data_IF_015047795329
#
_entry.id   IF_015047795329
#
_cell.length_a   1.000
_cell.length_b   1.000
_cell.length_c   1.000
_cell.angle_alpha   90.00
_cell.angle_beta   90.00
_cell.angle_gamma   90.00
#
_symmetry.space_group_name_H-M   'P 1'
#
loop_
_entity.id
_entity.type
_entity.pdbx_description
1 polymer ?
#
# COMPACT_ATOMS: atom_id res chain seq x y z
N UNK A 1 55.94 30.80 18.69
CA UNK A 1 54.53 31.60 18.50
C UNK A 1 54.16 30.17 17.51
N UNK A 2 52.90 29.47 17.47
CA UNK A 2 52.54 28.43 16.55
C UNK A 2 50.66 29.06 16.85
N UNK A 3 50.62 29.37 15.62
CA UNK A 3 49.13 29.48 15.92
C UNK A 3 48.30 28.00 15.25
N UNK A 4 47.62 27.60 16.42
CA UNK A 4 46.85 26.40 15.79
C UNK A 4 45.51 26.93 14.95
N UNK A 5 45.40 26.42 13.41
CA UNK A 5 44.15 26.47 12.72
C UNK A 5 43.27 25.13 13.43
N UNK A 6 42.22 25.80 14.20
CA UNK A 6 41.07 24.83 14.16
C UNK A 6 40.14 24.65 13.04
N UNK A 7 40.00 23.52 12.44
CA UNK A 7 38.90 22.93 11.41
C UNK A 7 37.62 22.54 11.93
N UNK A 8 36.79 23.91 12.29
CA UNK A 8 35.64 23.37 11.83
C UNK A 8 34.73 22.68 11.18
N UNK A 9 34.57 21.17 11.29
CA UNK A 9 33.91 20.25 10.54
C UNK A 9 32.34 21.05 10.83
N UNK A 10 32.01 21.58 9.74
CA UNK A 10 30.59 21.63 9.69
C UNK A 10 29.62 20.59 9.39
N UNK A 11 29.33 19.87 10.16
CA UNK A 11 28.36 18.62 10.08
C UNK A 11 27.22 19.39 9.66
N UNK A 12 27.33 18.74 8.27
CA UNK A 12 25.58 18.60 7.24
C UNK A 12 24.56 18.17 8.02
N UNK A 13 24.09 19.22 8.58
CA UNK A 13 22.85 18.78 9.45
C UNK A 13 21.53 17.95 8.55
N UNK A 14 21.94 16.90 8.92
CA UNK A 14 20.74 15.73 8.30
C UNK A 14 19.28 16.42 8.59
N UNK A 15 18.47 16.83 7.49
CA UNK A 15 17.55 17.21 8.01
C UNK A 15 16.33 16.37 7.95
N UNK A 16 16.40 15.87 9.21
CA UNK A 16 15.41 15.16 9.77
C UNK A 16 14.25 15.59 9.22
N UNK A 17 13.71 13.94 8.89
CA UNK A 17 12.10 13.63 8.41
C UNK A 17 11.16 14.19 9.04
N UNK A 18 11.73 15.08 10.14
CA UNK A 18 10.08 15.32 11.36
C UNK A 18 9.70 16.54 10.76
N UNK A 19 10.39 17.28 10.06
CA UNK A 19 9.70 18.83 9.67
C UNK A 19 8.68 18.59 8.11
N UNK A 20 9.35 16.92 7.06
CA UNK A 20 8.26 16.63 6.40
C UNK A 20 7.43 15.53 7.01
N UNK A 21 6.80 15.09 8.30
CA UNK A 21 5.82 14.96 8.50
C UNK A 21 5.03 15.30 9.35
N UNK A 22 5.19 17.05 9.68
CA UNK A 22 4.26 17.74 10.13
C UNK A 22 3.18 18.83 9.19
N UNK A 23 4.43 18.39 7.78
CA UNK A 23 3.49 19.02 6.67
C UNK A 23 2.84 18.45 6.30
N UNK A 24 2.96 16.46 5.91
CA UNK A 24 1.84 15.50 6.13
C UNK A 24 0.65 15.57 6.46
N UNK A 25 0.71 15.52 7.78
CA UNK A 25 -0.47 15.43 8.65
C UNK A 25 -1.32 16.62 8.40
N UNK A 26 -1.04 17.72 7.74
CA UNK A 26 -2.15 18.68 7.37
C UNK A 26 -2.33 18.46 6.12
N UNK A 27 -2.14 17.60 4.90
CA UNK A 27 -2.69 17.30 3.74
C UNK A 27 -3.29 15.95 3.93
N UNK A 28 -3.31 15.18 4.68
CA UNK A 28 -4.17 13.83 4.73
C UNK A 28 -5.50 14.34 4.80
N UNK A 29 -6.63 13.54 3.89
CA UNK A 29 -7.18 14.22 3.37
C UNK A 29 -8.39 13.91 4.55
N UNK A 30 -9.13 15.01 5.08
CA UNK A 30 -9.91 14.94 6.16
C UNK A 30 -10.15 13.42 6.89
N UNK A 31 -9.81 13.02 7.99
CA UNK A 31 -9.93 11.80 8.10
C UNK A 31 -11.62 11.79 8.64
N UNK A 32 -12.17 11.13 7.07
CA UNK A 32 -13.48 11.11 7.48
C UNK A 32 -13.67 10.68 8.67
N UNK A 33 -14.61 11.15 9.77
CA UNK A 33 -14.83 10.58 10.77
C UNK A 33 -15.24 8.82 11.15
N UNK A 34 -14.18 8.91 12.16
CA UNK A 34 -14.05 7.17 12.04
C UNK A 34 -15.36 6.83 11.87
N UNK A 35 -16.74 6.29 11.06
CA UNK A 35 -17.79 5.50 11.27
C UNK A 35 -17.68 5.04 12.39
N UNK A 36 -19.10 5.64 13.49
CA UNK A 36 -18.50 4.72 14.81
C UNK A 36 -19.74 3.34 14.31
N UNK A 37 -18.80 2.49 14.11
CA UNK A 37 -19.35 0.69 13.73
C UNK A 37 -19.83 0.50 14.78
N UNK A 38 -21.16 -0.54 15.00
CA UNK A 38 -21.16 -1.06 16.46
C UNK A 38 -20.72 -2.66 16.52
N UNK A 39 -20.47 -2.80 17.69
CA UNK A 39 -19.30 -3.88 18.19
C UNK A 39 -20.32 -5.20 18.52
N UNK A 40 -20.63 -5.88 17.76
CA UNK A 40 -20.00 -6.06 16.41
C UNK A 40 -20.69 -5.72 15.03
N UNK A 41 -20.05 -5.54 14.30
CA UNK A 41 -20.43 -5.24 12.66
C UNK A 41 -20.15 -6.56 12.08
N UNK A 42 -21.03 -6.82 10.63
CA UNK A 42 -20.76 -7.49 9.54
C UNK A 42 -20.00 -7.20 8.09
N UNK A 43 -19.20 -6.64 7.04
CA UNK A 43 -19.45 -6.64 5.91
C UNK A 43 -20.33 -7.32 5.13
N UNK A 44 -20.97 -6.64 4.64
CA UNK A 44 -22.62 -7.27 4.09
C UNK A 44 -22.08 -7.97 2.54
N UNK A 45 -20.44 -7.00 2.09
CA UNK A 45 -19.54 -7.19 0.78
C UNK A 45 -18.70 -8.00 0.49
N UNK A 46 -17.67 -8.22 1.70
CA UNK A 46 -16.15 -8.85 1.77
C UNK A 46 -16.48 -9.63 3.37
N UNK A 47 -17.69 -9.87 3.93
CA UNK A 47 -17.81 -10.78 4.99
C UNK A 47 -16.46 -10.11 6.43
N UNK A 48 -16.03 -9.37 6.43
CA UNK A 48 -15.15 -8.67 6.91
C UNK A 48 -16.03 -8.51 8.33
N UNK A 49 -15.54 -8.79 9.54
CA UNK A 49 -16.43 -8.56 11.01
C UNK A 49 -15.06 -7.63 11.57
N UNK A 50 -16.01 -6.51 12.11
CA UNK A 50 -15.50 -5.66 13.08
C UNK A 50 -15.90 -6.01 14.66
N UNK A 51 -15.20 -5.86 15.21
CA UNK A 51 -14.76 -5.93 16.42
C UNK A 51 -13.64 -5.71 16.96
N UNK A 52 -13.65 -5.25 18.46
CA UNK A 52 -12.69 -4.52 19.05
C UNK A 52 -12.06 -3.48 18.79
N UNK A 53 -12.88 -2.88 17.96
CA UNK A 53 -12.54 -1.87 17.27
C UNK A 53 -11.69 -1.56 15.87
N UNK A 54 -11.72 -2.54 15.09
CA UNK A 54 -10.89 -3.42 14.08
C UNK A 54 -11.51 -4.29 13.34
N UNK A 55 -11.46 -4.13 12.10
CA UNK A 55 -11.64 -5.08 10.78
C UNK A 55 -11.01 -5.96 10.59
N UNK A 56 -11.44 -7.30 10.59
CA UNK A 56 -10.55 -8.13 10.01
C UNK A 56 -11.52 -9.59 9.08
N UNK A 57 -10.58 -9.89 8.36
CA UNK A 57 -11.17 -11.06 7.42
C UNK A 57 -11.18 -12.53 8.33
N UNK A 58 -11.89 -13.42 8.22
CA UNK A 58 -11.84 -14.68 8.91
C UNK A 58 -12.35 -14.84 10.25
N UNK A 59 -12.33 -14.05 11.03
CA UNK A 59 -12.91 -13.82 12.11
C UNK A 59 -13.64 -14.57 11.90
N UNK A 60 -14.16 -15.39 13.43
CA UNK A 60 -14.89 -16.00 13.76
C UNK A 60 -16.10 -15.11 15.02
N UNK A 61 -17.52 -15.36 14.85
CA UNK A 61 -18.51 -14.78 15.58
C UNK A 61 -19.17 -15.74 16.58
N UNK A 62 -19.52 -16.31 17.65
CA UNK A 62 -20.40 -16.67 18.19
C UNK A 62 -21.56 -16.61 17.83
N UNK A 63 -22.43 -18.10 17.74
CA UNK A 63 -23.88 -17.65 17.47
C UNK A 63 -24.89 -16.42 17.56
N UNK A 64 -24.52 -15.97 19.21
CA UNK A 64 -25.03 -14.94 20.38
C UNK A 64 -24.53 -13.03 19.46
N UNK A 65 -23.03 -13.57 19.08
CA UNK A 65 -22.82 -12.12 18.24
C UNK A 65 -23.27 -11.87 17.28
N UNK A 66 -22.92 -13.13 16.28
CA UNK A 66 -23.39 -12.97 14.65
C UNK A 66 -25.22 -12.51 14.99
N UNK A 67 -26.03 -12.88 15.70
CA UNK A 67 -27.38 -12.78 15.52
C UNK A 67 -27.55 -11.30 16.15
N UNK A 68 -26.71 -10.59 17.19
CA UNK A 68 -26.48 -9.22 17.60
C UNK A 68 -25.74 -8.20 16.15
N UNK A 69 -25.05 -8.81 15.24
CA UNK A 69 -24.14 -8.08 14.24
C UNK A 69 -25.21 -7.21 13.54
N UNK A 70 -24.36 -5.96 13.34
CA UNK A 70 -25.19 -5.04 12.47
C UNK A 70 -24.13 -5.49 10.87
N UNK A 71 -24.80 -5.05 9.88
CA UNK A 71 -24.36 -5.74 8.44
C UNK A 71 -24.38 -4.30 7.98
N UNK A 72 -22.66 -3.94 7.66
CA UNK A 72 -22.49 -2.47 6.80
C UNK A 72 -21.51 -2.76 5.77
N UNK A 73 -21.57 -1.76 5.18
CA UNK A 73 -20.24 -1.46 4.54
C UNK A 73 -18.78 -1.00 5.10
N UNK A 74 -17.63 -2.19 4.90
CA UNK A 74 -16.81 -1.89 5.41
C UNK A 74 -15.79 -0.98 4.74
N UNK A 75 -15.06 0.66 5.44
CA UNK A 75 -14.23 1.29 4.92
C UNK A 75 -13.50 1.00 3.69
N UNK A 76 -12.96 -0.44 3.45
CA UNK A 76 -12.35 -0.47 2.47
C UNK A 76 -13.44 -1.27 0.93
N UNK A 77 -14.89 -1.86 1.35
CA UNK A 77 -15.66 -1.83 0.59
C UNK A 77 -16.79 -0.89 -0.09
N UNK A 78 -16.34 0.04 1.00
CA UNK A 78 -17.03 1.93 0.18
C UNK A 78 -15.84 2.55 -0.49
N UNK A 79 -14.96 2.63 -0.10
CA UNK A 79 -13.56 3.14 -0.86
C UNK A 79 -13.44 2.74 -2.18
N UNK A 80 -13.60 1.45 -1.94
CA UNK A 80 -13.91 0.78 -3.47
C UNK A 80 -14.53 0.89 -4.50
N UNK A 81 -15.80 0.75 -3.67
CA UNK A 81 -16.83 1.05 -4.83
C UNK A 81 -17.00 2.75 -5.09
N UNK A 82 -16.39 3.60 -4.32
CA UNK A 82 -16.53 4.90 -4.81
C UNK A 82 -14.80 5.19 -5.98
N UNK A 83 -14.45 4.31 -6.04
CA UNK A 83 -13.02 4.07 -6.82
C UNK A 83 -12.08 5.56 -6.79
N UNK A 84 -12.07 5.58 -5.44
CA UNK A 84 -10.94 6.49 -4.76
C UNK A 84 -9.70 5.44 -4.14
N UNK A 85 -8.55 6.10 -4.53
CA UNK A 85 -7.31 5.65 -4.58
C UNK A 85 -6.47 6.84 -3.95
N UNK A 86 -5.49 5.95 -3.11
CA UNK A 86 -4.07 6.73 -2.55
C UNK A 86 -3.36 5.96 -2.85
N UNK A 87 -2.98 5.27 -3.34
CA UNK A 87 -1.78 4.38 -4.20
C UNK A 87 -1.38 3.75 -5.57
N UNK A 88 -0.75 4.57 -6.22
CA UNK A 88 -1.11 4.59 -7.73
C UNK A 88 0.49 3.46 -7.71
N UNK A 89 0.63 2.32 -8.41
CA UNK A 89 1.99 1.55 -8.89
C UNK A 89 2.17 1.61 -10.35
N UNK A 90 3.05 1.67 -10.93
CA UNK A 90 3.61 1.40 -12.21
C UNK A 90 4.82 0.49 -12.63
N UNK A 91 4.35 -0.56 -13.11
CA UNK A 91 5.80 -1.56 -13.44
C UNK A 91 5.89 -1.42 -14.80
N UNK A 92 7.34 -1.32 -15.45
CA UNK A 92 7.31 -1.22 -16.70
C UNK A 92 8.87 -2.61 -16.72
N UNK A 93 7.93 -4.11 -17.47
CA UNK A 93 8.70 -4.60 -18.02
C UNK A 93 9.67 -4.09 -19.48
N UNK A 94 10.84 -4.69 -19.21
CA UNK A 94 11.85 -4.15 -20.42
C UNK A 94 11.23 -5.33 -21.51
N UNK A 95 11.85 -4.78 -23.02
CA UNK A 95 11.28 -6.03 -23.93
C UNK A 95 11.68 -6.87 -23.89
N UNK A 96 10.43 -8.00 -24.00
CA UNK A 96 10.55 -9.48 -24.41
C UNK A 96 10.35 -9.84 -23.18
N UNK A 97 10.30 -9.37 -22.10
CA UNK A 97 9.75 -10.35 -20.84
C UNK A 97 8.33 -10.30 -20.25
N UNK A 98 7.57 -10.51 -21.62
CA UNK A 98 6.13 -10.50 -21.40
C UNK A 98 5.92 -11.60 -20.55
N UNK A 99 6.59 -12.94 -20.76
CA UNK A 99 6.45 -14.36 -19.86
C UNK A 99 6.35 -13.57 -18.30
N UNK A 100 7.03 -12.80 -17.70
CA UNK A 100 7.01 -12.28 -16.38
C UNK A 100 5.82 -11.43 -16.27
N UNK A 101 4.80 -10.97 -16.94
CA UNK A 101 3.13 -10.65 -16.50
C UNK A 101 2.69 -10.92 -15.72
N UNK A 102 2.36 -12.70 -16.00
CA UNK A 102 1.16 -13.42 -15.17
C UNK A 102 1.69 -13.50 -13.57
N UNK A 103 3.68 -13.92 -13.73
CA UNK A 103 4.13 -14.08 -12.45
C UNK A 103 3.88 -12.92 -11.94
N UNK A 104 4.04 -11.41 -12.49
CA UNK A 104 3.81 -10.45 -11.27
C UNK A 104 2.48 -10.17 -10.91
N UNK A 105 1.22 -10.43 -12.11
CA UNK A 105 0.05 -10.23 -11.61
C UNK A 105 -0.37 -11.31 -10.02
N UNK A 106 -0.20 -12.21 -10.52
CA UNK A 106 0.28 -13.55 -9.30
C UNK A 106 0.76 -12.70 -8.74
N UNK A 107 1.87 -12.11 -8.31
CA UNK A 107 3.08 -11.56 -7.10
C UNK A 107 1.59 -10.70 -6.29
N UNK A 108 1.33 -9.32 -7.04
CA UNK A 108 0.65 -8.66 -6.60
C UNK A 108 -1.00 -9.18 -6.00
N UNK A 109 -1.39 -10.28 -6.37
CA UNK A 109 -2.69 -10.92 -6.04
C UNK A 109 -2.21 -11.77 -4.08
N UNK A 110 -0.89 -12.23 -4.29
CA UNK A 110 -0.80 -12.83 -2.98
C UNK A 110 -0.46 -11.93 -2.42
N UNK A 111 0.02 -10.21 -2.38
CA UNK A 111 0.22 -9.41 -2.12
C UNK A 111 -0.86 -8.68 -1.15
N UNK A 112 -1.85 -8.85 -2.18
CA UNK A 112 -3.20 -8.58 -1.33
C UNK A 112 -3.93 -9.05 -0.29
N UNK A 113 -4.24 -10.47 -1.00
CA UNK A 113 -4.54 -11.38 -0.27
C UNK A 113 -4.14 -11.34 1.48
N UNK A 114 -2.57 -11.34 1.50
CA UNK A 114 -2.15 -11.25 2.94
C UNK A 114 -2.43 -9.90 3.54
N UNK A 115 -2.90 -8.92 2.72
CA UNK A 115 -2.68 -7.53 3.43
C UNK A 115 -4.59 -7.75 3.63
N UNK A 116 -5.22 -7.89 2.84
CA UNK A 116 -6.69 -8.05 3.50
C UNK A 116 -7.06 -8.94 4.47
N UNK A 117 -6.49 -10.19 4.91
CA UNK A 117 -6.45 -11.04 5.85
C UNK A 117 -6.52 -10.01 7.16
N UNK A 118 -6.10 -9.25 7.61
CA UNK A 118 -5.60 -8.30 8.63
C UNK A 118 -6.24 -7.17 8.73
N UNK A 119 -6.10 -6.59 7.44
CA UNK A 119 -6.59 -5.11 7.23
C UNK A 119 -7.39 -4.77 5.86
N UNK A 120 -8.53 -5.57 5.70
CA UNK A 120 -9.68 -5.26 4.71
C UNK A 120 -9.95 -4.28 3.92
N UNK A 121 -9.33 -3.10 4.79
CA UNK A 121 -9.70 -2.02 4.22
C UNK A 121 -8.25 -1.47 3.23
N UNK A 122 -7.40 -2.58 3.01
CA UNK A 122 -6.15 -2.76 1.97
C UNK A 122 -6.38 -3.98 0.78
N UNK A 123 -6.84 -2.91 -0.47
CA UNK A 123 -7.48 -3.70 -1.37
C UNK A 123 -6.64 -3.27 -2.83
N UNK A 124 -6.51 -3.92 -3.97
CA UNK A 124 -6.28 -3.70 -5.13
C UNK A 124 -7.50 -2.67 -5.68
N UNK A 125 -7.95 -1.91 -6.25
CA UNK A 125 -8.77 -1.78 -6.98
C UNK A 125 -8.88 -1.79 -8.30
N UNK A 126 -7.64 -1.73 -9.16
CA UNK A 126 -7.69 -1.99 -10.81
C UNK A 126 -5.91 -2.53 -10.67
N UNK A 127 -5.98 -3.49 -11.64
CA UNK A 127 -4.80 -3.73 -12.04
C UNK A 127 -4.28 -3.48 -13.82
N UNK A 128 -4.33 -3.16 -14.09
CA UNK A 128 -4.52 -3.06 -15.96
C UNK A 128 -3.27 -3.09 -16.74
N UNK A 129 -2.83 -4.17 -17.38
CA UNK A 129 -1.81 -3.69 -18.31
C UNK A 129 -1.81 -2.81 -19.78
N UNK A 130 -1.31 -1.98 -19.88
CA UNK A 130 -1.01 -1.35 -21.36
C UNK A 130 0.42 -1.41 -21.46
N UNK A 131 0.43 -2.51 -23.29
CA UNK A 131 1.47 -2.84 -23.71
C UNK A 131 2.01 -3.35 -22.43
N UNK A 132 3.45 -2.89 -22.49
CA UNK A 132 4.43 -3.49 -20.74
C UNK A 132 4.41 -2.84 -19.84
N UNK A 133 3.98 -1.96 -19.81
CA UNK A 133 3.33 -1.24 -18.46
C UNK A 133 2.11 -1.94 -17.93
N UNK A 134 2.36 -2.02 -16.13
CA UNK A 134 1.20 -2.56 -15.73
C UNK A 134 0.90 -1.61 -14.69
N UNK A 135 -0.47 -1.16 -14.49
CA UNK A 135 -1.12 0.47 -13.52
C UNK A 135 -1.85 -0.37 -12.27
N UNK A 136 -1.16 -0.20 -11.73
CA UNK A 136 -2.20 -0.74 -10.17
C UNK A 136 -2.71 0.54 -9.27
N UNK A 137 -4.03 0.46 -9.38
CA UNK A 137 -4.42 1.00 -7.93
C UNK A 137 -4.93 0.30 -6.47
N UNK A 138 -4.62 1.26 -5.63
CA UNK A 138 -5.10 0.66 -4.15
C UNK A 138 -5.97 2.02 -3.17
N UNK A 139 -6.64 1.18 -2.58
CA UNK A 139 -7.35 2.18 -1.47
C UNK A 139 -6.26 2.83 -0.30
N UNK A 140 -4.73 1.90 -0.29
CA UNK A 140 -4.13 2.46 0.85
C UNK A 140 -2.39 2.72 0.08
N UNK A 141 -1.59 3.86 0.02
CA UNK A 141 -0.54 4.21 0.31
C UNK A 141 0.55 2.98 0.50
N UNK A 142 0.04 2.45 1.57
CA UNK A 142 1.15 1.48 2.49
C UNK A 142 0.72 0.00 1.46
N UNK A 143 -0.14 -0.37 1.37
CA UNK A 143 -0.28 -1.37 0.10
C UNK A 143 0.49 -1.03 -1.48
N UNK A 144 0.43 0.07 -2.38
CA UNK A 144 1.25 -0.04 -2.99
C UNK A 144 2.47 0.60 -3.10
N UNK A 145 2.98 0.96 -1.82
CA UNK A 145 4.31 0.60 -1.20
C UNK A 145 4.56 -0.76 -0.85
N UNK A 146 4.10 -2.09 -0.15
CA UNK A 146 4.42 -3.04 0.01
C UNK A 146 4.16 -3.41 -1.68
N UNK A 147 3.57 -3.11 -2.67
CA UNK A 147 3.32 -4.23 -4.11
C UNK A 147 4.73 -3.61 -4.57
N UNK A 148 4.90 -2.55 -4.85
CA UNK A 148 6.40 -2.04 -5.47
C UNK A 148 7.46 -2.67 -4.79
N UNK A 149 7.31 -2.70 -3.84
CA UNK A 149 9.12 -3.43 -3.21
C UNK A 149 8.54 -5.41 -3.05
N UNK A 150 7.90 -5.94 -2.87
CA UNK A 150 7.59 -7.39 -2.95
C UNK A 150 7.91 -7.91 -4.78
N UNK A 151 7.27 -6.58 -5.77
CA UNK A 151 7.66 -6.79 -7.12
C UNK A 151 9.24 -6.48 -7.43
N UNK A 152 9.65 -5.90 -6.96
CA UNK A 152 11.24 -5.34 -6.73
C UNK A 152 12.34 -6.24 -6.79
N UNK A 153 11.31 -6.75 -5.19
CA UNK A 153 12.13 -8.46 -4.34
C UNK A 153 12.11 -9.45 -5.69
N UNK A 154 11.30 -9.75 -6.38
CA UNK A 154 11.25 -10.91 -7.13
C UNK A 154 11.52 -10.58 -8.44
N UNK A 155 11.28 -9.84 -9.15
CA UNK A 155 11.93 -9.52 -10.64
C UNK A 155 12.94 -8.31 -10.74
N UNK A 156 13.37 -7.84 -9.78
CA UNK A 156 14.67 -7.08 -9.59
C UNK A 156 14.32 -5.32 -9.75
N UNK A 157 15.04 -4.44 -10.24
CA UNK A 157 14.70 -3.08 -10.58
C UNK A 157 14.33 -2.70 -8.52
N UNK A 158 14.55 -1.34 -9.09
CA UNK A 158 14.60 0.02 -7.54
C UNK A 158 13.28 0.85 -7.55
N UNK A 159 12.23 0.24 -6.83
CA UNK A 159 11.03 1.16 -7.19
C UNK A 159 11.34 2.92 -6.22
N UNK A 160 10.63 3.43 -7.25
CA UNK A 160 11.33 4.67 -6.96
C UNK A 160 9.63 5.55 -6.17
N UNK A 161 9.38 6.60 -5.22
CA UNK A 161 8.28 6.97 -4.57
C UNK A 161 8.32 8.21 -4.50
N UNK A 162 7.20 8.35 -4.98
CA UNK A 162 6.69 10.03 -5.00
C UNK A 162 5.57 10.27 -3.79
N UNK A 163 4.89 11.36 -3.59
CA UNK A 163 3.74 11.93 -3.24
C UNK A 163 3.60 13.21 -4.05
N UNK A 164 2.04 12.87 -4.24
CA UNK A 164 1.01 13.85 -5.14
C UNK A 164 1.19 14.98 -3.97
N UNK A 165 1.45 16.53 -4.07
CA UNK A 165 1.18 17.42 -2.91
C UNK A 165 -0.60 18.11 -2.84
N UNK A 166 -0.93 17.61 -3.41
CA UNK A 166 -2.64 17.95 -3.44
C UNK A 166 -3.33 16.80 -2.96
N UNK A 167 -3.10 16.03 -2.82
CA UNK A 167 -4.08 14.72 -2.67
C UNK A 167 -3.53 13.49 -1.44
N UNK A 168 -1.53 13.76 -1.45
CA UNK A 168 -0.82 13.07 -0.29
C UNK A 168 -1.01 11.59 -1.19
N UNK A 169 -1.34 11.05 -2.39
CA UNK A 169 -1.67 9.88 -2.90
C UNK A 169 0.11 9.29 -3.32
N UNK A 170 0.31 8.02 -3.00
CA UNK A 170 1.49 7.89 -3.09
C UNK A 170 1.83 6.92 -4.96
N UNK A 171 2.53 7.75 -5.27
CA UNK A 171 3.44 7.05 -6.63
C UNK A 171 4.45 6.28 -6.72
N UNK A 172 4.35 4.92 -7.09
CA UNK A 172 5.54 3.99 -7.17
C UNK A 172 6.13 3.69 -8.60
N UNK A 173 7.39 3.70 -8.92
CA UNK A 173 7.51 3.92 -10.20
C UNK A 173 8.90 2.51 -10.09
N UNK A 174 8.22 1.53 -11.00
CA UNK A 174 9.39 0.11 -10.89
C UNK A 174 9.94 -0.27 -12.09
N UNK A 175 11.19 -0.03 -12.46
CA UNK A 175 11.51 -0.46 -14.05
C UNK A 175 11.87 -2.23 -13.56
N UNK A 176 11.57 -3.10 -14.22
CA UNK A 176 11.78 -4.41 -14.11
C UNK A 176 13.17 -5.19 -14.48
N UNK A 177 13.78 -5.43 -13.98
CA UNK A 177 15.15 -5.97 -14.80
C UNK A 177 15.04 -7.08 -15.77
N UNK A 178 15.70 -6.94 -16.69
CA UNK A 178 15.49 -8.32 -17.64
C UNK A 178 16.33 -9.04 -17.16
N UNK A 179 17.16 -9.36 -16.12
CA UNK A 179 17.70 -10.58 -15.55
C UNK A 179 17.50 -10.82 -13.81
N UNK A 180 16.25 -10.33 -13.49
CA UNK A 180 15.78 -10.32 -11.94
C UNK A 180 15.19 -11.16 -11.75
N UNK A 181 15.16 -12.92 -12.14
CA UNK A 181 14.61 -13.80 -11.70
C UNK A 181 15.50 -13.76 -10.01
N UNK A 182 15.71 -13.29 -9.32
CA UNK A 182 15.96 -13.95 -8.28
C UNK A 182 16.02 -15.50 -8.07
N UNK A 183 16.93 -15.86 -8.37
CA UNK A 183 17.49 -17.52 -8.32
C UNK A 183 16.78 -17.57 -6.71
N UNK A 184 15.69 -18.16 -6.64
CA UNK A 184 15.68 -18.82 -4.68
C UNK A 184 16.56 -20.02 -4.49
N UNK A 185 17.57 -19.73 -4.58
CA UNK A 185 18.47 -20.65 -3.55
C UNK A 185 17.99 -21.62 -2.53
N UNK A 186 18.08 -23.10 -2.54
CA UNK A 186 17.28 -24.05 -2.62
C UNK A 186 18.00 -23.79 -1.01
#
# INVERSE_FOLDING_TARGET
>A
MKSGLTRKTGGKGLIRSKDRRGSRSDMSPPVTRRAEFSDPSICDRCGAVYSAKTWRRGRRLSAEMADRATWVHCPGCAQAESGEYHGRVLIELPEGAAADADDISRRIKNVESRAEYTQPERQVLSSIWNGNELEVLTTSQKLAHRIAREVAKAFGGKPRFSWDDEDGSLLARLKVSANGRATTGK
#
